data_IF_608637621478
#
_entry.id   IF_608637621478
#
_cell.length_a   1.000
_cell.length_b   1.000
_cell.length_c   1.000
_cell.angle_alpha   90.00
_cell.angle_beta   90.00
_cell.angle_gamma   90.00
#
_symmetry.space_group_name_H-M   'P 1'
#
loop_
_entity.id
_entity.type
_entity.pdbx_description
1 polymer ?
#
# COMPACT_ATOMS: atom_id res chain seq x y z
N UNK A 1 3.63 -13.54 23.09
CA UNK A 1 2.21 -12.66 21.89
C UNK A 1 2.57 -11.40 22.64
N UNK A 2 2.73 -11.07 21.23
CA UNK A 2 3.13 -9.09 20.88
C UNK A 2 1.66 -8.42 21.68
N UNK A 3 1.70 -7.40 22.32
CA UNK A 3 0.83 -6.62 22.98
C UNK A 3 0.16 -6.00 22.05
N UNK A 4 -0.76 -6.11 21.07
CA UNK A 4 -1.06 -4.79 20.22
C UNK A 4 -2.08 -3.91 20.93
N UNK A 5 -0.81 -2.81 21.24
CA UNK A 5 -1.56 -1.38 21.63
C UNK A 5 -2.75 -0.75 20.63
N UNK A 6 -3.91 -0.69 21.07
CA UNK A 6 -4.69 -0.24 20.82
C UNK A 6 -4.65 1.42 20.62
N UNK A 7 -4.46 1.97 18.99
CA UNK A 7 -4.15 3.06 19.26
C UNK A 7 -5.51 4.04 19.59
N UNK A 8 -5.45 5.41 19.67
CA UNK A 8 -5.98 6.45 19.86
C UNK A 8 -6.99 6.41 19.34
N UNK A 9 -8.52 6.37 19.51
CA UNK A 9 -9.51 6.73 18.44
C UNK A 9 -9.31 8.36 17.95
N UNK A 10 -9.63 8.85 16.69
CA UNK A 10 -9.88 9.73 15.94
C UNK A 10 -10.68 9.94 14.82
N UNK A 11 -11.62 10.72 14.37
CA UNK A 11 -12.84 10.98 13.80
C UNK A 11 -12.82 10.37 12.31
N UNK A 12 -11.76 10.83 12.15
CA UNK A 12 -11.10 11.04 10.11
C UNK A 12 -10.02 10.37 10.10
N UNK A 13 -9.75 9.38 10.98
CA UNK A 13 -8.66 8.16 10.64
C UNK A 13 -9.09 6.78 10.16
N UNK A 14 -8.36 7.24 9.01
CA UNK A 14 -8.67 5.71 7.89
C UNK A 14 -7.64 5.00 8.56
N UNK A 15 -7.35 4.17 9.25
CA UNK A 15 -6.12 3.29 10.41
C UNK A 15 -5.18 3.01 8.94
N UNK A 16 -4.64 4.04 8.88
CA UNK A 16 -3.33 4.00 7.53
C UNK A 16 -2.50 2.77 8.84
N UNK A 17 -1.70 2.88 10.10
CA UNK A 17 -1.20 2.16 10.51
C UNK A 17 0.06 3.41 11.16
N UNK A 18 0.54 4.69 10.89
CA UNK A 18 1.17 5.59 11.49
C UNK A 18 0.93 5.76 12.65
N UNK A 19 -0.34 5.10 13.48
CA UNK A 19 -0.17 5.73 14.63
C UNK A 19 0.03 4.81 15.72
N UNK A 20 0.48 3.24 15.18
CA UNK A 20 0.86 1.87 15.58
C UNK A 20 2.32 1.47 15.18
N UNK A 21 2.93 2.52 14.81
CA UNK A 21 4.76 2.41 14.87
C UNK A 21 4.93 2.69 16.04
N UNK A 22 6.38 2.47 16.32
CA UNK A 22 7.40 2.76 17.23
C UNK A 22 7.54 4.77 17.92
N UNK A 23 6.85 5.58 16.22
CA UNK A 23 7.12 6.78 16.45
C UNK A 23 5.49 7.57 15.81
N UNK A 24 4.08 7.23 16.49
CA UNK A 24 2.67 7.56 16.78
C UNK A 24 2.90 8.95 16.37
N UNK A 25 3.53 9.98 17.25
CA UNK A 25 3.38 11.03 16.77
C UNK A 25 3.82 11.74 15.32
N UNK A 26 4.25 10.65 14.57
CA UNK A 26 3.92 10.84 13.02
C UNK A 26 3.33 11.37 12.36
N UNK A 27 1.82 11.52 12.62
CA UNK A 27 0.34 10.85 12.96
C UNK A 27 0.51 12.95 12.10
N UNK A 28 1.04 13.66 13.27
CA UNK A 28 0.77 15.33 13.19
C UNK A 28 1.76 15.92 12.08
N UNK A 29 2.71 15.02 10.90
CA UNK A 29 3.58 15.52 10.41
C UNK A 29 3.27 14.64 8.76
N UNK A 30 2.25 13.24 8.90
CA UNK A 30 2.57 12.10 7.83
C UNK A 30 1.02 12.52 7.52
N UNK A 31 0.55 12.42 8.45
CA UNK A 31 -1.24 11.84 8.03
C UNK A 31 -1.88 13.04 7.09
N UNK A 32 -2.08 12.45 6.15
CA UNK A 32 -3.07 13.27 5.22
C UNK A 32 -4.28 13.87 5.55
N UNK A 33 -4.85 13.74 6.45
CA UNK A 33 -6.29 14.24 7.08
C UNK A 33 -5.86 15.20 8.14
N UNK A 34 -4.46 15.23 8.66
CA UNK A 34 -4.19 16.50 9.96
C UNK A 34 -3.12 17.67 8.57
N UNK A 35 -2.18 16.89 8.24
CA UNK A 35 -1.43 17.76 7.63
C UNK A 35 -1.25 17.54 6.07
N UNK A 36 -1.98 17.99 5.35
CA UNK A 36 -1.38 17.30 3.77
C UNK A 36 -0.88 18.32 3.40
N UNK A 37 0.59 17.77 2.31
CA UNK A 37 1.55 18.72 1.41
C UNK A 37 1.44 17.95 0.29
N UNK A 38 0.68 18.15 -0.55
CA UNK A 38 0.70 17.18 -1.81
C UNK A 38 2.32 17.87 -2.35
N UNK A 39 2.12 19.40 -2.85
CA UNK A 39 3.55 19.45 -3.34
C UNK A 39 4.55 19.29 -3.11
N UNK A 40 4.83 19.22 -2.10
CA UNK A 40 6.23 18.78 -1.41
C UNK A 40 6.55 17.21 -1.40
N UNK A 41 5.62 16.55 -1.11
CA UNK A 41 5.53 14.85 -1.46
C UNK A 41 5.78 14.58 -3.00
N UNK A 42 5.06 15.15 -3.96
CA UNK A 42 5.18 14.92 -5.49
C UNK A 42 6.70 15.50 -5.38
N UNK A 43 7.37 16.30 -5.24
CA UNK A 43 9.15 16.77 -5.35
C UNK A 43 10.03 15.85 -5.04
N UNK A 44 9.51 15.40 -3.63
CA UNK A 44 10.23 14.23 -2.83
C UNK A 44 9.90 12.92 -3.54
N UNK A 45 9.18 12.42 -4.58
CA UNK A 45 8.71 11.33 -4.95
C UNK A 45 9.16 10.80 -6.03
N UNK A 46 9.10 12.28 -7.23
CA UNK A 46 8.80 12.57 -8.02
C UNK A 46 9.97 13.25 -8.82
N UNK A 47 10.22 14.13 -8.07
CA UNK A 47 11.00 15.21 -8.47
C UNK A 47 10.92 16.41 -8.97
N UNK A 48 9.28 16.48 -9.02
CA UNK A 48 8.79 17.98 -9.52
C UNK A 48 6.98 18.08 -8.64
N UNK A 49 6.58 18.81 -8.87
CA UNK A 49 5.35 19.29 -8.67
C UNK A 49 4.98 19.05 -10.16
N UNK A 50 3.11 18.21 -9.99
CA UNK A 50 2.37 18.53 -10.49
C UNK A 50 2.12 19.40 -11.28
N UNK A 51 2.29 19.02 -13.00
CA UNK A 51 1.72 20.28 -14.10
C UNK A 51 0.13 20.55 -13.56
N UNK A 52 -0.08 21.88 -13.43
CA UNK A 52 -1.11 22.50 -13.80
C UNK A 52 -2.04 23.19 -14.67
N UNK A 53 -1.34 23.66 -15.45
CA UNK A 53 -2.01 23.49 -16.57
C UNK A 53 -2.00 22.60 -17.55
N UNK A 54 -2.76 23.28 -18.87
CA UNK A 54 -3.25 21.94 -19.83
C UNK A 54 -2.75 20.95 -19.53
N UNK A 55 -2.63 20.10 -18.07
CA UNK A 55 -2.55 18.65 -17.92
C UNK A 55 -3.52 18.15 -16.98
N UNK A 56 -3.52 16.79 -17.75
CA UNK A 56 -4.20 15.26 -17.12
C UNK A 56 -3.97 15.48 -15.82
N UNK A 57 -2.48 15.63 -15.07
CA UNK A 57 -1.68 15.82 -14.16
C UNK A 57 -2.63 16.54 -12.50
N UNK A 58 -3.61 16.90 -12.86
CA UNK A 58 -4.36 17.95 -11.99
C UNK A 58 -5.41 16.70 -11.64
N UNK A 59 -5.76 15.38 -11.96
CA UNK A 59 -6.67 14.49 -11.74
C UNK A 59 -5.97 13.20 -11.65
N UNK A 60 -4.82 12.92 -12.07
CA UNK A 60 -4.38 11.73 -11.91
C UNK A 60 -2.88 12.07 -11.22
N UNK A 61 -2.22 12.99 -10.76
CA UNK A 61 -0.93 13.17 -10.01
C UNK A 61 0.08 13.39 -11.14
N UNK A 62 1.38 13.07 -10.78
CA UNK A 62 2.92 13.29 -11.80
C UNK A 62 2.93 11.89 -12.46
N UNK A 63 2.88 11.91 -13.72
CA UNK A 63 3.35 10.62 -14.36
C UNK A 63 3.96 10.75 -15.06
N UNK A 64 4.67 9.82 -16.06
CA UNK A 64 5.33 9.25 -17.05
C UNK A 64 4.64 9.16 -18.27
N UNK A 65 4.09 8.07 -18.08
CA UNK A 65 2.97 7.45 -19.45
C UNK A 65 1.97 6.91 -18.69
N UNK A 66 0.52 6.93 -19.69
CA UNK A 66 -0.46 5.98 -18.92
C UNK A 66 -1.13 4.86 -20.32
N UNK A 67 -1.12 3.61 -18.74
CA UNK A 67 -1.07 2.66 -20.43
C UNK A 67 -2.97 2.18 -20.16
N UNK A 68 -3.55 0.74 -20.80
CA UNK A 68 -4.39 0.16 -20.40
C UNK A 68 -3.52 -1.18 -20.93
N UNK A 69 -3.59 -2.22 -19.56
CA UNK A 69 -2.89 -3.43 -19.51
C UNK A 69 -4.15 -4.24 -19.03
N UNK A 70 -4.13 -5.80 -19.53
CA UNK A 70 -4.08 -7.17 -19.00
C UNK A 70 -3.59 -7.96 -19.28
N UNK A 71 -3.18 -9.05 -18.12
CA UNK A 71 -2.03 -10.20 -18.25
C UNK A 71 -2.80 -11.41 -19.61
N UNK A 72 -2.26 -11.69 -20.28
CA UNK A 72 -2.17 -12.57 -21.04
C UNK A 72 -3.49 -13.84 -20.75
N UNK A 73 -3.01 -14.58 -19.47
CA UNK A 73 -3.23 -15.59 -18.53
C UNK A 73 -3.55 -14.84 -17.49
N UNK A 74 -5.09 -14.34 -17.13
CA UNK A 74 -5.82 -14.25 -15.60
C UNK A 74 -5.15 -14.93 -14.63
N UNK A 75 -4.84 -14.19 -13.44
CA UNK A 75 -4.60 -15.36 -12.02
C UNK A 75 -5.85 -15.35 -11.39
N UNK A 76 -6.37 -16.91 -11.37
CA UNK A 76 -7.10 -17.59 -10.48
C UNK A 76 -7.31 -16.45 -9.47
N UNK A 77 -8.71 -16.22 -8.72
CA UNK A 77 -8.50 -15.41 -7.58
C UNK A 77 -8.50 -14.13 -7.75
N UNK A 78 -7.78 -13.58 -8.87
CA UNK A 78 -7.69 -12.06 -8.50
C UNK A 78 -9.07 -11.41 -9.04
N UNK A 79 -8.67 -9.98 -8.41
CA UNK A 79 -10.13 -8.98 -8.82
C UNK A 79 -10.42 -8.85 -10.23
N UNK A 80 -9.62 -8.42 -11.04
CA UNK A 80 -9.54 -8.47 -12.36
C UNK A 80 -8.55 -9.12 -13.11
N UNK A 81 -7.60 -8.70 -13.80
CA UNK A 81 -6.85 -10.27 -14.49
C UNK A 81 -5.25 -10.56 -13.38
N UNK A 82 -4.79 -9.63 -12.28
CA UNK A 82 -4.51 -9.73 -11.53
C UNK A 82 -2.97 -9.19 -11.88
N UNK A 83 -2.57 -7.70 -12.36
CA UNK A 83 -1.56 -7.58 -13.02
C UNK A 83 -0.67 -6.94 -11.15
N UNK A 84 -1.28 -6.23 -10.42
CA UNK A 84 -0.61 -6.34 -9.38
C UNK A 84 0.17 -7.44 -8.48
N UNK A 85 -0.32 -8.37 -8.65
CA UNK A 85 0.10 -9.75 -7.88
C UNK A 85 1.25 -10.35 -8.61
N UNK A 86 0.88 -10.19 -10.09
CA UNK A 86 2.26 -11.10 -11.03
C UNK A 86 3.47 -9.61 -10.95
N UNK A 87 3.43 -8.39 -10.99
CA UNK A 87 3.99 -7.51 -10.48
C UNK A 87 5.24 -8.17 -9.68
N UNK A 88 4.27 -7.88 -8.02
CA UNK A 88 4.86 -8.47 -7.17
C UNK A 88 5.82 -9.52 -6.84
N UNK A 89 5.27 -10.65 -7.65
CA UNK A 89 5.44 -11.91 -7.78
C UNK A 89 7.28 -12.00 -8.98
N UNK A 90 6.95 -10.74 -9.78
CA UNK A 90 8.22 -10.86 -10.99
C UNK A 90 9.60 -10.24 -9.96
N UNK A 91 8.81 -9.34 -8.91
CA UNK A 91 10.00 -8.30 -8.19
C UNK A 91 10.59 -9.28 -7.25
N UNK A 92 9.79 -10.48 -6.60
CA UNK A 92 10.50 -11.04 -5.88
C UNK A 92 11.54 -12.19 -6.23
N UNK A 93 10.93 -12.65 -7.48
CA UNK A 93 11.66 -13.60 -8.48
C UNK A 93 12.56 -13.70 -8.77
N UNK A 94 12.99 -11.72 -9.48
CA UNK A 94 14.11 -11.28 -9.93
C UNK A 94 15.23 -10.82 -8.75
N UNK A 95 14.75 -10.68 -7.28
CA UNK A 95 15.28 -10.49 -5.99
C UNK A 95 15.29 -8.72 -6.34
N UNK A 96 14.65 -8.47 -7.17
CA UNK A 96 14.21 -6.36 -6.90
C UNK A 96 14.07 -6.27 -5.48
N UNK A 97 13.53 -6.60 -4.99
CA UNK A 97 12.69 -6.68 -3.81
C UNK A 97 13.02 -8.09 -2.80
N UNK A 98 13.38 -8.20 -1.68
CA UNK A 98 13.34 -8.91 -0.77
C UNK A 98 12.05 -9.39 -0.01
N UNK A 99 11.19 -8.45 -0.01
CA UNK A 99 10.04 -8.66 0.62
C UNK A 99 8.99 -7.49 0.02
N UNK A 100 7.66 -8.04 0.20
CA UNK A 100 6.82 -7.31 -0.11
C UNK A 100 5.86 -7.18 0.82
N UNK A 101 5.26 -5.54 1.08
CA UNK A 101 4.30 -5.64 2.27
C UNK A 101 2.86 -5.41 1.79
N UNK A 102 1.70 -6.12 1.81
CA UNK A 102 0.47 -6.29 0.71
C UNK A 102 -1.20 -6.74 2.49
N UNK A 103 -1.69 -7.10 1.17
CA UNK A 103 -2.73 -7.39 2.54
C UNK A 103 -3.28 -9.03 1.70
N UNK A 104 -3.24 -9.63 2.94
CA UNK A 104 -4.10 -11.10 3.18
C UNK A 104 -6.01 -10.88 3.11
N UNK A 105 -5.97 -12.20 3.54
CA UNK A 105 -7.61 -11.89 4.07
C UNK A 105 -7.61 -12.89 5.82
N UNK A 106 -8.54 -11.89 6.60
CA UNK A 106 -8.69 -12.84 7.50
C UNK A 106 -9.24 -14.24 7.32
N UNK A 107 -8.36 -15.24 8.19
CA UNK A 107 -8.89 -16.91 8.40
C UNK A 107 -10.62 -16.73 8.24
N UNK A 108 -11.50 -16.36 9.33
CA UNK A 108 -12.30 -15.93 9.61
C UNK A 108 -13.55 -15.12 9.10
N UNK A 109 -12.65 -14.26 8.72
CA UNK A 109 -13.58 -13.17 7.66
C UNK A 109 -12.91 -12.67 6.29
N UNK A 110 -13.50 -13.24 4.66
CA UNK A 110 -12.35 -13.51 3.41
C UNK A 110 -12.79 -11.56 3.46
N UNK A 111 -13.16 -10.79 3.62
CA UNK A 111 -13.48 -9.85 3.53
C UNK A 111 -13.06 -8.71 4.43
N UNK A 112 -12.36 -9.29 5.20
CA UNK A 112 -11.35 -7.99 6.54
C UNK A 112 -10.21 -8.50 5.59
N UNK A 113 -9.34 -7.34 5.57
CA UNK A 113 -7.79 -7.20 5.12
C UNK A 113 -6.97 -7.13 6.64
N UNK A 114 -5.99 -8.16 6.31
CA UNK A 114 -4.87 -8.65 7.38
C UNK A 114 -3.70 -7.83 6.78
N UNK A 115 -2.88 -6.82 6.93
CA UNK A 115 -1.55 -6.75 6.48
C UNK A 115 -0.49 -7.84 6.55
N UNK A 116 0.09 -8.40 5.47
CA UNK A 116 1.46 -9.59 5.56
C UNK A 116 2.11 -8.83 4.92
N UNK A 117 3.63 -9.70 5.50
CA UNK A 117 5.02 -9.56 4.53
C UNK A 117 4.97 -10.83 3.73
N UNK A 118 5.23 -10.77 2.43
CA UNK A 118 5.39 -11.89 1.59
C UNK A 118 7.00 -11.24 1.26
N UNK A 119 7.73 -12.89 1.58
CA UNK A 119 8.58 -13.00 1.18
C UNK A 119 9.54 -14.10 0.10
N UNK A 120 8.37 -15.06 0.10
CA UNK A 120 8.07 -15.86 -1.49
C UNK A 120 6.84 -15.68 -2.92
N UNK A 121 7.65 -15.65 -4.01
CA UNK A 121 6.66 -14.89 -4.76
C UNK A 121 5.47 -16.25 -4.65
N UNK A 122 5.55 -17.64 -4.59
CA UNK A 122 4.53 -18.04 -4.36
C UNK A 122 3.06 -17.71 -3.15
N UNK A 123 3.77 -17.18 -2.43
CA UNK A 123 3.14 -16.88 -1.29
C UNK A 123 1.97 -15.33 -1.71
N UNK A 124 2.18 -15.07 -2.94
CA UNK A 124 1.59 -13.54 -3.56
C UNK A 124 0.41 -14.31 -3.84
N UNK A 125 -0.42 -15.08 -3.92
CA UNK A 125 -1.10 -16.21 -4.38
C UNK A 125 -2.26 -15.98 -3.38
N UNK A 126 -1.75 -15.58 -1.85
CA UNK A 126 -2.56 -15.84 -0.40
C UNK A 126 -3.63 -14.22 -0.21
N UNK A 127 -2.95 -12.79 -1.60
CA UNK A 127 -3.19 -11.67 -1.39
C UNK A 127 -3.90 -11.17 -2.53
N UNK A 128 -4.38 -12.33 -3.24
CA UNK A 128 -5.24 -12.28 -4.61
C UNK A 128 -6.56 -11.47 -4.19
N UNK A 129 -7.55 -10.66 -4.99
CA UNK A 129 -8.76 -10.29 -4.53
C UNK A 129 -8.54 -9.13 -3.61
N UNK A 130 -9.70 -8.27 -3.66
CA UNK A 130 -10.01 -7.03 -2.60
C UNK A 130 -10.65 -7.43 -1.39
N UNK A 131 -10.13 -6.74 -0.53
CA UNK A 131 -10.87 -6.90 0.74
C UNK A 131 -11.14 -5.45 0.72
N UNK A 132 -12.03 -5.47 2.00
CA UNK A 132 -13.06 -4.25 1.76
C UNK A 132 -12.60 -3.86 3.32
N UNK A 133 -12.28 -2.94 3.97
CA UNK A 133 -11.97 -1.84 4.74
C UNK A 133 -10.37 -1.40 5.22
N UNK A 134 -10.33 -0.73 6.28
CA UNK A 134 -8.99 0.29 6.66
C UNK A 134 -7.99 -1.12 6.83
N UNK A 135 -6.91 -0.91 7.05
CA UNK A 135 -5.87 -1.56 7.12
C UNK A 135 -4.44 -1.36 7.55
N UNK A 136 -4.09 -1.06 8.77
CA UNK A 136 -2.83 -0.37 9.39
C UNK A 136 -1.52 -1.20 8.37
N UNK A 137 -1.72 -1.07 7.39
CA UNK A 137 0.09 -1.07 6.45
C UNK A 137 1.06 -0.33 6.87
N UNK A 138 0.86 0.86 6.87
CA UNK A 138 2.19 1.34 7.28
C UNK A 138 2.90 0.95 8.83
N UNK A 139 2.63 0.17 9.63
CA UNK A 139 3.20 -0.68 11.05
C UNK A 139 3.94 -1.48 10.78
N UNK A 140 3.66 -1.60 9.72
CA UNK A 140 5.00 -3.24 9.14
C UNK A 140 6.15 -2.34 8.28
N UNK A 141 6.34 -1.30 8.17
CA UNK A 141 7.48 -0.54 8.09
C UNK A 141 8.67 -0.76 8.58
N UNK A 142 8.11 -0.49 10.41
CA UNK A 142 9.01 -0.83 11.40
C UNK A 142 9.96 -2.45 11.87
N UNK A 143 8.76 -3.51 11.29
CA UNK A 143 9.38 -4.71 10.92
C UNK A 143 10.58 -5.07 9.81
N UNK A 144 10.83 -4.14 9.15
CA UNK A 144 11.77 -4.51 8.23
C UNK A 144 13.21 -3.62 8.31
N UNK A 145 13.27 -3.19 9.44
CA UNK A 145 14.58 -2.71 9.54
C UNK A 145 15.22 -3.82 10.48
N UNK A 146 16.16 -4.82 9.98
CA UNK A 146 16.86 -5.43 10.06
C UNK A 146 17.75 -5.45 9.18
#
# INVERSE_FOLDING_TARGET
MVSIDIAPFRDLCTDCGVSRTTQPKRCATACQFIQPNYPKFETLAHGRQRATEHSDEVFFGPYLEMFRARLKEPLKGAQWTGIITRLCEVLLEQGVVEAVITMSSDPDDRWKPVPVIVTRPEDMAQCRGMKMGYAPIIQYLGLLSH
#
